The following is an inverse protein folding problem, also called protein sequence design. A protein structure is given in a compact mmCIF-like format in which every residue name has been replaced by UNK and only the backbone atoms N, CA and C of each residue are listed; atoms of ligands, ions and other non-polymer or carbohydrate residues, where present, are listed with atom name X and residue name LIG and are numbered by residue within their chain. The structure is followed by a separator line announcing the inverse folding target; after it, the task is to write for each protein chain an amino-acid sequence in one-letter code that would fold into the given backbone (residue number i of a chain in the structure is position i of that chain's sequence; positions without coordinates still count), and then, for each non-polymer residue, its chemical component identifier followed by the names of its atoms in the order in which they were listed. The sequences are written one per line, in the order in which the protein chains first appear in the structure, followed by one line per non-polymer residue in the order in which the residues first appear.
data_IF_778855033381
#
_entry.id   IF_778855033381
#
_cell.length_a   1.000
_cell.length_b   1.000
_cell.length_c   1.000
_cell.angle_alpha   90.00
_cell.angle_beta   90.00
_cell.angle_gamma   90.00
#
_symmetry.space_group_name_H-M   'P 1'
#
loop_
_entity.id
_entity.type
_entity.pdbx_description
1 polymer ?
#
# COMPACT_ATOMS: atom_id res chain seq x y z
N UNK A 1 -11.56 26.19 -6.01
CA UNK A 1 -10.97 26.15 -7.61
C UNK A 1 -9.88 27.60 -7.37
N UNK A 2 -10.08 29.05 -7.51
CA UNK A 2 -9.29 30.35 -7.55
C UNK A 2 -7.87 30.17 -6.81
N UNK A 3 -8.09 29.54 -5.80
CA UNK A 3 -6.65 29.62 -5.17
C UNK A 3 -6.08 28.28 -5.27
N UNK A 4 -6.18 27.26 -5.90
CA UNK A 4 -5.30 26.42 -6.55
C UNK A 4 -4.69 26.52 -7.62
N UNK A 5 -5.33 27.89 -8.81
CA UNK A 5 -5.24 28.35 -9.63
C UNK A 5 -3.95 29.39 -9.90
N UNK A 6 -4.07 29.63 -8.40
CA UNK A 6 -3.31 31.02 -8.00
C UNK A 6 -1.82 30.68 -7.64
N UNK A 7 -2.25 29.22 -6.99
CA UNK A 7 -0.92 28.62 -6.55
C UNK A 7 0.01 27.91 -7.86
N UNK A 8 -0.37 27.55 -8.37
CA UNK A 8 -0.40 26.86 -9.98
C UNK A 8 -0.05 28.21 -10.56
N UNK A 9 -0.38 29.27 -10.93
CA UNK A 9 -0.03 30.10 -11.30
C UNK A 9 1.43 31.10 -10.87
N UNK A 10 1.62 30.94 -9.61
CA UNK A 10 2.48 31.11 -8.86
C UNK A 10 4.11 29.98 -8.94
N UNK A 11 3.62 28.88 -9.04
CA UNK A 11 4.79 27.85 -9.14
C UNK A 11 5.06 28.22 -10.75
N UNK A 12 3.85 27.89 -11.93
CA UNK A 12 4.93 28.02 -13.15
C UNK A 12 5.39 29.53 -13.05
N UNK A 13 4.65 30.57 -12.72
CA UNK A 13 5.62 32.17 -13.21
C UNK A 13 6.96 31.97 -12.08
N UNK A 14 7.22 31.13 -11.61
CA UNK A 14 8.67 31.22 -10.91
C UNK A 14 8.66 32.34 -9.45
N UNK A 15 7.88 32.26 -8.93
CA UNK A 15 7.37 33.21 -8.08
C UNK A 15 7.35 33.04 -7.03
N UNK A 16 7.73 34.44 -6.08
CA UNK A 16 7.68 33.94 -4.72
C UNK A 16 8.85 33.31 -4.23
N UNK A 17 8.47 31.79 -2.99
CA UNK A 17 9.14 30.73 -3.06
C UNK A 17 10.16 29.97 -3.79
N UNK A 18 9.33 29.59 -5.25
CA UNK A 18 9.89 29.21 -6.50
C UNK A 18 10.71 29.70 -7.25
N UNK A 19 10.96 31.38 -6.60
CA UNK A 19 11.99 31.61 -7.73
C UNK A 19 13.12 31.63 -6.76
N UNK A 20 12.79 31.12 -5.69
CA UNK A 20 14.65 30.80 -4.79
C UNK A 20 15.41 30.06 -5.78
N UNK A 21 16.90 30.35 -5.49
CA UNK A 21 18.05 30.13 -6.74
C UNK A 21 17.90 28.58 -6.12
N UNK A 22 18.01 27.69 -4.51
CA UNK A 22 18.42 26.74 -4.38
C UNK A 22 16.86 26.10 -4.35
N UNK A 23 15.70 25.90 -5.09
CA UNK A 23 14.30 25.68 -5.32
C UNK A 23 14.74 25.33 -6.42
N UNK A 24 15.04 26.18 -7.25
CA UNK A 24 15.58 25.90 -8.59
C UNK A 24 16.32 24.79 -8.93
N UNK A 25 17.09 25.16 -7.76
CA UNK A 25 18.62 23.64 -8.12
C UNK A 25 18.16 22.81 -7.79
N UNK A 26 17.74 22.52 -6.65
CA UNK A 26 16.97 21.23 -6.47
C UNK A 26 15.86 20.44 -7.45
N UNK A 27 15.07 21.16 -8.06
CA UNK A 27 14.88 20.26 -9.64
C UNK A 27 15.42 19.55 -10.45
N UNK A 28 16.97 19.98 -10.22
CA UNK A 28 17.67 19.27 -11.04
C UNK A 28 18.19 17.84 -10.20
N UNK A 29 18.02 17.76 -9.20
CA UNK A 29 18.48 16.56 -8.74
C UNK A 29 17.98 15.62 -7.66
N UNK A 30 16.51 16.24 -7.21
CA UNK A 30 15.58 15.51 -6.59
C UNK A 30 14.68 14.77 -6.94
N UNK A 31 14.43 13.42 -6.68
CA UNK A 31 12.85 13.11 -7.50
C UNK A 31 11.87 14.01 -7.35
N UNK A 32 11.22 14.10 -8.24
CA UNK A 32 9.33 14.56 -7.67
C UNK A 32 8.86 14.97 -6.50
N UNK A 33 8.49 13.59 -6.18
CA UNK A 33 8.00 13.40 -4.55
C UNK A 33 8.54 14.10 -3.72
N UNK A 34 10.26 13.92 -3.97
CA UNK A 34 10.72 14.53 -2.91
C UNK A 34 10.97 16.27 -3.09
N UNK A 35 11.15 16.78 -3.97
CA UNK A 35 11.31 17.71 -4.56
C UNK A 35 9.72 18.81 -3.55
N UNK A 36 8.29 18.19 -4.03
CA UNK A 36 7.20 18.65 -3.99
C UNK A 36 6.86 18.38 -2.39
N UNK A 37 8.00 17.82 -1.41
CA UNK A 37 7.75 17.18 -0.11
C UNK A 37 8.47 18.36 0.78
N UNK A 38 9.51 18.28 0.03
CA UNK A 38 10.35 20.01 0.44
C UNK A 38 10.51 20.94 0.31
N UNK A 39 9.76 21.34 -0.98
CA UNK A 39 9.18 22.65 -1.24
C UNK A 39 7.95 23.80 -1.61
N UNK A 40 7.00 22.23 -1.65
CA UNK A 40 5.22 22.00 -1.70
C UNK A 40 4.61 22.96 -0.70
N UNK A 41 5.12 23.09 0.78
CA UNK A 41 4.65 24.23 1.79
C UNK A 41 4.01 25.43 1.56
N UNK A 42 4.95 26.06 0.64
CA UNK A 42 4.23 27.61 -0.16
C UNK A 42 3.14 27.08 -1.11
N UNK A 43 2.53 25.83 -1.40
CA UNK A 43 1.27 26.05 -2.46
C UNK A 43 0.53 24.41 -1.84
N UNK A 44 -0.19 24.91 -1.15
CA UNK A 44 -0.24 23.60 -0.18
C UNK A 44 -1.42 22.33 -0.49
N UNK A 45 -2.45 23.32 -1.67
CA UNK A 45 -3.10 22.44 -2.25
C UNK A 45 -2.29 22.20 -3.73
N UNK A 46 -1.45 22.89 -4.52
CA UNK A 46 -0.66 22.22 -5.63
C UNK A 46 0.15 20.96 -4.51
N UNK A 47 0.59 21.13 -3.41
CA UNK A 47 1.24 19.83 -3.03
C UNK A 47 0.00 18.88 -3.33
N UNK A 48 -0.93 18.98 -2.33
CA UNK A 48 -1.98 17.96 -2.29
C UNK A 48 -2.39 16.94 -4.01
N UNK A 49 -2.54 17.52 -5.10
CA UNK A 49 -2.29 17.31 -5.98
C UNK A 49 -1.63 16.64 -7.13
N UNK A 50 -0.01 17.32 -6.72
CA UNK A 50 1.00 16.76 -7.25
C UNK A 50 1.19 14.91 -6.59
N UNK A 51 1.24 15.34 -5.18
CA UNK A 51 1.31 13.67 -4.53
C UNK A 51 0.14 13.18 -5.40
N UNK A 52 -1.15 13.90 -5.33
CA UNK A 52 -2.34 12.90 -5.83
C UNK A 52 -1.89 11.65 -6.79
N UNK A 53 -1.07 12.65 -7.81
CA UNK A 53 -0.94 12.74 -9.14
C UNK A 53 0.45 11.56 -9.39
N UNK A 54 1.87 11.73 -8.85
CA UNK A 54 2.90 11.56 -8.55
C UNK A 54 2.93 10.18 -8.22
N UNK A 55 1.41 9.88 -7.03
CA UNK A 55 1.46 8.14 -6.59
C UNK A 55 0.80 7.50 -7.63
N UNK A 56 0.11 7.91 -8.66
CA UNK A 56 -0.41 7.06 -9.26
C UNK A 56 0.14 6.09 -10.27
N UNK A 57 -0.22 4.98 -10.21
CA UNK A 57 0.47 3.82 -11.24
C UNK A 57 0.51 4.21 -12.35
N UNK A 58 0.85 4.54 -13.46
CA UNK A 58 1.06 5.37 -14.99
C UNK A 58 1.13 4.51 -15.74
N UNK A 59 0.41 2.55 -15.27
CA UNK A 59 0.45 1.38 -15.89
C UNK A 59 -0.68 0.90 -15.72
N UNK A 60 -1.72 0.54 -16.83
CA UNK A 60 -2.48 -0.43 -16.97
C UNK A 60 -1.53 -2.14 -16.32
N UNK A 61 -0.10 -2.00 -17.14
CA UNK A 61 0.14 -3.29 -16.27
C UNK A 61 0.45 -3.50 -15.02
N UNK A 62 0.38 -2.69 -13.95
CA UNK A 62 0.22 -3.15 -13.10
C UNK A 62 -1.21 -3.33 -12.62
N UNK A 63 -2.48 -3.14 -13.17
CA UNK A 63 -3.54 -3.61 -12.82
C UNK A 63 -3.40 -5.17 -13.63
N UNK A 64 -2.91 -4.91 -14.95
CA UNK A 64 -3.26 -6.35 -15.50
C UNK A 64 -2.33 -7.47 -14.58
N UNK A 65 -1.19 -7.77 -13.87
CA UNK A 65 -0.88 -8.38 -13.30
C UNK A 65 -1.48 -8.79 -12.11
N UNK A 66 -2.78 -7.73 -11.38
CA UNK A 66 -2.91 -7.91 -10.80
C UNK A 66 -4.41 -9.20 -10.87
N UNK A 67 -4.78 -8.31 -12.11
CA UNK A 67 -6.00 -9.36 -13.24
C UNK A 67 -5.68 -10.87 -13.15
N UNK A 68 -4.40 -11.01 -13.41
CA UNK A 68 -3.93 -12.60 -13.78
C UNK A 68 -3.58 -12.84 -12.77
N UNK A 69 -2.94 -12.77 -11.88
CA UNK A 69 -3.77 -13.18 -10.19
C UNK A 69 -4.95 -13.43 -9.82
N UNK A 70 -6.01 -12.57 -10.06
CA UNK A 70 -7.26 -13.03 -10.14
C UNK A 70 -7.66 -14.03 -10.54
N UNK A 71 -7.22 -13.64 -12.02
CA UNK A 71 -7.90 -15.12 -12.94
C UNK A 71 -7.58 -16.80 -12.37
N UNK A 72 -5.96 -16.22 -11.86
CA UNK A 72 -5.38 -17.23 -11.83
C UNK A 72 -6.18 -18.10 -10.34
N UNK A 73 -5.97 -17.46 -8.93
CA UNK A 73 -7.27 -17.71 -8.30
C UNK A 73 -8.80 -17.92 -8.09
N UNK A 74 -9.42 -17.41 -9.03
CA UNK A 74 -10.78 -17.80 -10.30
C UNK A 74 -10.70 -19.00 -10.86
N UNK A 75 -9.22 -19.41 -11.59
CA UNK A 75 -8.90 -20.02 -12.76
C UNK A 75 -8.75 -21.79 -12.20
N UNK A 76 -8.50 -21.57 -11.08
CA UNK A 76 -8.46 -23.25 -10.60
C UNK A 76 -9.44 -23.73 -10.87
N UNK A 77 -9.75 -24.21 -11.72
CA UNK A 77 -11.15 -25.41 -12.28
C UNK A 77 -12.11 -25.69 -11.83
N UNK A 78 -12.85 -24.65 -10.65
CA UNK A 78 -14.10 -24.20 -10.41
C UNK A 78 -13.98 -23.97 -8.36
N UNK A 79 -13.36 -22.99 -8.25
CA UNK A 79 -13.58 -22.35 -6.93
C UNK A 79 -15.00 -21.18 -6.84
N UNK A 80 -15.43 -21.70 -5.92
CA UNK A 80 -16.76 -20.86 -5.43
C UNK A 80 -16.26 -19.91 -4.42
N UNK A 81 -15.17 -19.29 -4.53
CA UNK A 81 -15.11 -18.00 -3.83
C UNK A 81 -15.55 -16.88 -3.92
N UNK A 82 -16.38 -16.24 -2.74
CA UNK A 82 -16.64 -15.52 -2.55
C UNK A 82 -15.49 -14.23 -2.73
N UNK A 83 -16.57 -13.47 -4.24
CA UNK A 83 -15.10 -11.85 -4.63
C UNK A 83 -14.78 -11.58 -3.46
N UNK A 84 -15.73 -11.48 -2.49
CA UNK A 84 -14.73 -10.56 -1.37
C UNK A 84 -13.55 -11.25 -0.67
N UNK A 85 -13.71 -12.64 -0.40
CA UNK A 85 -12.56 -13.84 -0.31
C UNK A 85 -11.26 -13.62 -1.63
N UNK A 86 -11.67 -13.49 -2.53
CA UNK A 86 -10.71 -13.63 -4.06
C UNK A 86 -10.15 -11.96 -3.47
N UNK A 87 -10.94 -11.21 -3.28
CA UNK A 87 -10.31 -9.47 -3.53
C UNK A 87 -9.22 -9.79 -2.61
N UNK A 88 -9.44 -10.35 -1.08
CA UNK A 88 -8.95 -10.25 -0.07
C UNK A 88 -7.38 -10.87 -0.62
N UNK A 89 -7.78 -12.05 -1.18
CA UNK A 89 -6.34 -12.92 -1.64
C UNK A 89 -5.27 -12.25 -2.48
N UNK A 90 -5.64 -11.53 -3.63
CA UNK A 90 -5.16 -10.63 -4.59
C UNK A 90 -4.48 -9.73 -3.56
N UNK A 91 -5.09 -8.74 -2.96
CA UNK A 91 -4.59 -7.72 -1.77
C UNK A 91 -3.57 -8.32 -0.88
N UNK A 92 -3.68 -9.48 -0.77
CA UNK A 92 -2.92 -10.53 0.61
C UNK A 92 -1.47 -10.55 -0.71
N UNK A 93 -1.58 -11.01 -1.48
CA UNK A 93 -0.51 -11.51 -2.47
C UNK A 93 0.01 -10.59 -3.03
N UNK A 94 -0.52 -9.61 -3.61
CA UNK A 94 0.16 -8.50 -4.08
C UNK A 94 1.08 -7.39 -2.84
N UNK A 95 0.84 -7.29 -1.69
CA UNK A 95 1.42 -7.13 -0.89
C UNK A 95 2.06 -7.37 -0.35
N UNK A 96 2.07 -8.72 -0.16
CA UNK A 96 3.32 -9.95 0.14
C UNK A 96 4.59 -9.80 -0.80
N UNK A 97 4.00 -9.42 -2.06
CA UNK A 97 5.40 -9.23 -2.84
C UNK A 97 6.12 -8.33 -2.85
N UNK A 98 5.19 -6.75 -2.49
CA UNK A 98 5.32 -5.82 -2.35
C UNK A 98 6.63 -6.15 -1.48
N UNK A 99 6.29 -6.63 0.03
CA UNK A 99 7.25 -6.40 0.87
C UNK A 99 8.02 -7.28 1.18
N UNK A 100 7.94 -8.14 -0.13
CA UNK A 100 9.26 -9.51 -0.16
C UNK A 100 10.43 -8.29 -0.68
N UNK A 101 10.26 -7.94 -2.24
CA UNK A 101 11.09 -6.15 -2.68
C UNK A 101 11.74 -5.96 -1.87
N UNK A 102 11.47 -4.77 -0.57
CA UNK A 102 11.98 -4.26 0.26
C UNK A 102 13.08 -5.10 0.77
N UNK A 103 13.12 -6.57 0.89
CA UNK A 103 14.33 -7.21 2.11
C UNK A 103 15.38 -7.42 0.84
N UNK A 104 16.39 -7.31 1.10
CA UNK A 104 17.96 -7.45 0.53
C UNK A 104 18.15 -9.23 0.08
N UNK A 105 17.43 -9.95 0.61
CA UNK A 105 17.07 -11.02 0.47
C UNK A 105 16.57 -11.38 -0.64
N UNK A 106 15.67 -10.80 -1.24
CA UNK A 106 15.37 -10.51 -2.66
C UNK A 106 16.18 -10.11 -3.47
N UNK A 107 17.05 -9.40 -3.65
CA UNK A 107 17.88 -9.76 -4.53
C UNK A 107 19.26 -10.13 -4.09
N UNK A 108 19.63 -10.26 -3.38
CA UNK A 108 20.77 -10.83 -2.75
C UNK A 108 20.64 -12.48 -2.28
N UNK A 109 19.25 -13.09 -1.73
CA UNK A 109 19.03 -14.53 -1.93
C UNK A 109 19.01 -15.65 -2.72
N UNK A 110 18.72 -17.34 -2.77
CA UNK A 110 18.98 -17.80 -3.35
C UNK A 110 17.53 -18.16 -4.29
N UNK A 111 16.47 -17.02 -3.54
CA UNK A 111 14.95 -17.25 -4.19
C UNK A 111 15.13 -15.52 -4.32
N UNK A 112 16.22 -14.83 -5.41
CA UNK A 112 16.25 -13.94 -6.27
C UNK A 112 15.09 -13.49 -7.35
N UNK A 113 14.30 -12.15 -7.47
CA UNK A 113 13.54 -12.24 -8.18
C UNK A 113 12.54 -13.56 -8.52
N UNK A 114 11.99 -14.07 -7.36
CA UNK A 114 10.76 -15.44 -7.72
C UNK A 114 9.66 -15.00 -8.14
N UNK A 115 9.19 -13.59 -8.65
CA UNK A 115 8.28 -13.41 -8.91
C UNK A 115 8.20 -12.77 -10.31
N UNK A 116 9.63 -12.59 -10.82
CA UNK A 116 9.59 -11.95 -11.75
C UNK A 116 9.80 -13.01 -13.16
N UNK A 117 8.51 -13.45 -13.68
CA UNK A 117 8.72 -14.28 -14.35
C UNK A 117 7.75 -15.90 -14.48
N UNK A 118 7.07 -15.84 -13.35
CA UNK A 118 6.20 -17.08 -13.41
C UNK A 118 4.67 -17.30 -13.89
N UNK A 119 4.09 -16.43 -14.88
CA UNK A 119 3.44 -16.39 -15.45
C UNK A 119 3.01 -16.72 -16.76
N UNK A 120 4.14 -17.63 -17.26
CA UNK A 120 4.10 -18.62 -18.28
C UNK A 120 3.97 -20.28 -18.11
N UNK A 121 3.59 -20.54 -16.56
CA UNK A 121 3.16 -21.94 -16.39
C UNK A 121 1.59 -22.19 -17.11
N UNK A 122 1.53 -22.69 -18.52
CA UNK A 122 0.18 -23.65 -18.74
C UNK A 122 -0.22 -24.74 -17.78
N UNK A 123 -1.16 -23.98 -16.97
CA UNK A 123 -1.58 -25.06 -15.98
C UNK A 123 -2.56 -26.04 -16.23
N UNK A 124 -2.28 -27.00 -17.15
CA UNK A 124 -2.60 -28.14 -17.96
C UNK A 124 -1.76 -29.81 -17.11
N UNK A 125 -0.70 -29.39 -16.59
CA UNK A 125 0.11 -30.64 -16.68
C UNK A 125 0.64 -30.79 -15.12
N UNK A 126 0.80 -29.95 -15.10
CA UNK A 126 1.46 -30.34 -13.26
C UNK A 126 0.69 -29.64 -12.06
N UNK A 127 -0.52 -29.26 -12.27
CA UNK A 127 -1.40 -29.53 -10.91
C UNK A 127 -1.27 -30.92 -9.72
N UNK A 128 -0.70 -32.17 -10.20
CA UNK A 128 -0.63 -33.14 -9.06
C UNK A 128 0.61 -32.69 -8.83
N UNK A 129 1.66 -31.93 -9.01
CA UNK A 129 3.09 -31.75 -8.07
C UNK A 129 2.80 -30.84 -7.08
N UNK A 130 2.15 -29.67 -7.14
CA UNK A 130 1.85 -28.76 -5.91
C UNK A 130 1.18 -29.12 -5.26
N UNK A 131 -0.04 -30.41 -4.97
CA UNK A 131 -0.48 -30.65 -3.78
C UNK A 131 0.31 -31.70 -2.47
N UNK A 132 1.99 -32.02 -3.72
CA UNK A 132 2.42 -33.06 -2.99
C UNK A 132 3.35 -32.55 -1.66
N UNK A 133 3.54 -31.33 -1.95
CA UNK A 133 4.67 -30.82 -0.87
C UNK A 133 3.20 -30.93 0.38
N UNK A 134 3.62 -31.52 1.13
CA UNK A 134 3.25 -31.52 2.86
C UNK A 134 3.72 -30.49 3.05
N UNK A 135 2.74 -29.29 3.64
CA UNK A 135 3.23 -27.82 4.41
C UNK A 135 3.71 -28.74 5.59
N UNK A 136 4.60 -29.40 6.22
CA UNK A 136 4.82 -29.26 7.75
C UNK A 136 4.05 -28.31 8.84
N UNK A 137 3.18 -28.69 9.27
CA UNK A 137 2.61 -27.43 9.94
C UNK A 137 3.77 -27.30 11.01
N UNK A 138 3.82 -25.77 11.56
CA UNK A 138 5.02 -25.16 11.91
C UNK A 138 4.29 -25.32 13.50
N UNK A 139 4.44 -26.02 14.44
CA UNK A 139 4.06 -26.15 15.88
C UNK A 139 3.91 -24.45 16.20
N UNK A 140 3.42 -24.02 16.51
CA UNK A 140 3.24 -22.43 17.04
C UNK A 140 3.42 -23.26 18.12
N UNK A 141 4.10 -23.06 19.08
CA UNK A 141 4.35 -22.51 20.34
C UNK A 141 4.37 -21.44 20.71
N UNK A 142 3.19 -21.69 21.57
CA UNK A 142 2.49 -20.02 22.27
C UNK A 142 3.10 -19.29 22.96
N UNK A 143 3.23 -18.50 22.53
CA UNK A 143 4.59 -17.61 23.59
C UNK A 143 3.20 -16.59 24.07
N UNK A 144 3.00 -17.27 25.47
CA UNK A 144 2.33 -16.03 26.78
C UNK A 144 3.28 -15.03 26.67
N UNK A 145 2.56 -13.52 26.44
CA UNK A 145 3.05 -12.32 27.14
C UNK A 145 2.17 -12.33 27.97
N UNK A 146 3.04 -12.14 29.55
CA UNK A 146 2.79 -11.58 30.79
C UNK A 146 2.67 -9.79 30.02
N UNK A 147 0.96 -9.72 30.29
CA UNK A 147 0.71 -8.44 30.23
C UNK A 147 0.58 -8.20 31.42
N UNK A 148 1.60 -7.26 32.07
CA UNK A 148 2.03 -6.42 33.27
C UNK A 148 0.02 -5.46 33.07
N UNK A 149 -0.77 -5.23 33.74
CA UNK A 149 -1.97 -4.74 33.77
C UNK A 149 -1.77 -3.79 35.41
N UNK A 150 -1.54 -2.27 34.53
CA UNK A 150 -1.25 -1.32 35.69
C UNK A 150 -2.89 -1.08 35.67
N UNK A 151 -3.82 -0.99 36.29
CA UNK A 151 -4.59 -0.59 37.11
C UNK A 151 -5.36 0.92 36.79
N UNK A 152 -6.20 1.76 35.72
CA UNK A 152 -6.70 2.31 35.70
C UNK A 152 -8.51 2.70 36.18
N UNK A 153 -8.09 2.77 37.24
CA UNK A 153 -9.76 3.51 38.06
C UNK A 153 -10.97 3.58 36.95
N UNK A 154 -11.79 2.96 37.22
CA UNK A 154 -13.37 3.04 36.74
C UNK A 154 -13.57 4.19 37.23
N UNK A 155 -13.69 5.06 36.51
CA UNK A 155 -14.73 6.10 36.62
C UNK A 155 -16.30 6.22 36.15
N UNK A 156 -16.88 5.82 36.92
CA UNK A 156 -18.31 5.64 36.97
C UNK A 156 -19.22 7.19 36.90
N UNK A 157 -19.24 7.57 35.51
CA UNK A 157 -20.01 8.88 35.53
C UNK A 157 -21.51 8.37 34.85
N UNK A 158 -22.77 8.69 36.34
CA UNK A 158 -23.97 8.46 36.17
C UNK A 158 -24.65 8.58 35.23
N UNK A 159 -25.13 7.65 34.53
CA UNK A 159 -26.26 7.28 33.37
C UNK A 159 -27.15 8.10 33.75
N UNK A 160 -27.79 8.63 35.21
CA UNK A 160 -29.11 8.75 35.62
C UNK A 160 -29.09 10.21 34.94
N UNK A 161 -28.54 11.04 35.14
CA UNK A 161 -28.95 12.46 34.97
C UNK A 161 -29.28 12.64 33.42
N UNK A 162 -28.65 12.17 32.79
CA UNK A 162 -28.89 12.48 30.88
C UNK A 162 -30.87 11.58 30.71
N UNK A 163 -30.77 11.29 31.59
CA UNK A 163 -32.60 10.00 31.30
C UNK A 163 -33.15 11.35 31.69
N UNK A 164 -33.18 12.25 32.85
CA UNK A 164 -34.42 13.61 32.89
C UNK A 164 -34.91 14.76 32.70
N UNK A 165 -33.45 14.48 31.05
CA UNK A 165 -33.61 16.04 30.61
C UNK A 165 -34.28 15.68 29.28
N UNK A 166 -34.90 14.38 28.49
CA UNK A 166 -35.91 14.69 27.48
C UNK A 166 -37.40 13.84 28.06
N UNK A 167 -37.87 14.66 28.79
CA UNK A 167 -39.48 14.88 29.48
C UNK A 167 -39.56 16.02 29.72
#
# INVERSE_FOLDING_TARGET
MKLASSEYGAFCSGNGYFSEPHVIDAMMYEDSLSWWANHGVSAPLLQQLAYKLLIQPVSSSCCERNWNTYSLIHNIKRNKLATSRAEDLVFVHYNLRLLSRKKDKYINGPSKYWDVGGDRFDIDETTNDLTELSIDDPQIDGVIFEEEFEDLEEVEEDVEEIANLIK
#
